data_IF_544615300798
#
_entry.id   IF_544615300798
#
_cell.length_a   1.000
_cell.length_b   1.000
_cell.length_c   1.000
_cell.angle_alpha   90.00
_cell.angle_beta   90.00
_cell.angle_gamma   90.00
#
_symmetry.space_group_name_H-M   'P 1'
#
loop_
_entity.id
_entity.type
_entity.pdbx_description
1 polymer ?
#
# COMPACT_ATOMS: atom_id res chain seq x y z
N UNK A 1 50.05 22.19 -35.19
CA UNK A 1 50.39 21.06 -36.15
C UNK A 1 49.86 19.82 -35.06
N UNK A 2 49.02 19.08 -34.28
CA UNK A 2 48.40 18.22 -33.46
C UNK A 2 49.01 17.03 -33.85
N UNK A 3 49.58 16.36 -32.49
CA UNK A 3 50.19 14.82 -32.60
C UNK A 3 48.69 14.39 -31.46
N UNK A 4 48.69 13.01 -31.94
CA UNK A 4 47.69 12.00 -31.49
C UNK A 4 48.20 10.98 -31.06
N UNK A 5 48.66 11.13 -29.97
CA UNK A 5 47.77 9.70 -29.12
C UNK A 5 48.43 9.45 -27.51
N UNK A 6 47.04 9.01 -27.27
CA UNK A 6 46.99 8.32 -25.65
C UNK A 6 45.68 8.12 -25.42
N UNK A 7 44.72 6.99 -25.54
CA UNK A 7 43.95 6.42 -25.16
C UNK A 7 44.42 5.48 -22.99
N UNK A 8 43.61 7.00 -22.28
CA UNK A 8 43.60 5.58 -21.00
C UNK A 8 42.32 5.70 -20.50
N UNK A 9 41.75 4.78 -20.78
CA UNK A 9 40.28 4.68 -20.15
C UNK A 9 40.71 4.59 -18.67
N UNK A 10 40.47 5.00 -17.62
CA UNK A 10 40.51 5.45 -16.58
C UNK A 10 39.41 3.99 -15.77
N UNK A 11 39.60 2.89 -15.77
CA UNK A 11 38.76 1.92 -14.59
C UNK A 11 39.05 2.52 -12.70
N UNK A 12 37.81 2.92 -12.55
CA UNK A 12 37.72 3.09 -10.70
C UNK A 12 37.57 1.77 -10.12
N UNK A 13 38.63 1.37 -9.32
CA UNK A 13 38.10 0.42 -8.63
C UNK A 13 37.66 0.90 -7.20
N UNK A 14 36.06 0.13 -7.20
CA UNK A 14 35.64 0.89 -5.47
C UNK A 14 36.42 -0.67 -4.81
N UNK A 15 36.90 -0.38 -3.89
CA UNK A 15 36.85 -1.50 -2.74
C UNK A 15 36.19 -1.87 -1.95
N UNK A 16 36.42 -3.12 -2.13
CA UNK A 16 35.42 -4.31 -1.55
C UNK A 16 35.89 -4.06 0.05
N UNK A 17 34.73 -3.57 0.86
CA UNK A 17 34.42 -4.04 2.10
C UNK A 17 33.66 -5.10 1.90
N UNK A 18 34.48 -6.44 2.21
CA UNK A 18 34.14 -8.16 2.05
C UNK A 18 34.04 -7.94 3.93
N UNK A 19 32.55 -8.29 4.35
CA UNK A 19 32.76 -8.29 5.70
C UNK A 19 32.00 -9.86 5.45
N UNK A 20 32.98 -11.62 5.55
CA UNK A 20 32.92 -12.50 5.62
C UNK A 20 31.18 -12.93 6.77
N UNK A 21 30.51 -12.88 6.73
CA UNK A 21 29.35 -13.59 6.90
C UNK A 21 29.65 -14.95 7.05
N UNK A 22 30.22 -15.37 7.81
CA UNK A 22 30.10 -16.53 7.77
C UNK A 22 29.01 -17.48 7.98
N UNK A 23 28.42 -18.29 7.46
CA UNK A 23 27.61 -19.94 7.15
C UNK A 23 26.72 -19.62 8.48
N UNK A 24 25.38 -19.22 8.38
CA UNK A 24 24.28 -20.06 9.47
C UNK A 24 23.03 -19.70 8.48
N UNK A 25 22.67 -20.38 7.06
CA UNK A 25 21.94 -20.54 6.50
C UNK A 25 21.36 -22.11 6.97
N UNK A 26 20.73 -22.35 7.94
CA UNK A 26 19.34 -22.85 8.19
C UNK A 26 18.56 -22.82 6.92
N UNK A 27 18.42 -23.73 5.88
CA UNK A 27 17.57 -23.69 5.00
C UNK A 27 16.24 -23.69 5.43
N UNK A 28 15.40 -22.33 5.83
CA UNK A 28 14.42 -22.34 6.19
C UNK A 28 13.34 -23.15 5.13
N UNK A 29 12.54 -24.51 6.33
CA UNK A 29 11.93 -25.16 5.19
C UNK A 29 10.29 -24.37 5.35
N UNK A 30 10.38 -24.03 3.90
CA UNK A 30 9.17 -23.38 3.99
C UNK A 30 8.31 -24.85 4.05
N UNK A 31 7.05 -24.36 4.51
CA UNK A 31 5.75 -24.63 4.66
C UNK A 31 4.82 -24.40 3.52
N UNK A 32 4.66 -25.18 2.34
CA UNK A 32 3.56 -24.79 1.39
C UNK A 32 2.13 -24.43 2.27
N UNK A 33 1.59 -23.59 1.63
CA UNK A 33 0.45 -23.22 2.13
C UNK A 33 -0.86 -24.50 1.05
N UNK A 34 -1.74 -24.14 1.90
CA UNK A 34 -2.91 -25.14 1.59
C UNK A 34 -3.58 -24.56 0.27
N UNK A 35 -2.90 -24.05 -0.26
CA UNK A 35 -3.42 -23.42 -1.78
C UNK A 35 -3.28 -24.46 -2.95
N UNK A 36 -4.50 -24.06 -3.96
CA UNK A 36 -4.05 -24.63 -5.15
C UNK A 36 -4.90 -24.00 -6.35
N UNK A 37 -3.85 -23.83 -7.98
CA UNK A 37 -4.12 -22.41 -8.87
C UNK A 37 -4.77 -23.59 -9.70
N UNK A 38 -6.07 -22.77 -10.29
CA UNK A 38 -6.48 -22.92 -11.36
C UNK A 38 -7.01 -22.03 -12.24
N UNK A 39 -7.78 -22.19 -13.47
CA UNK A 39 -7.88 -21.69 -14.14
C UNK A 39 -9.68 -20.35 -13.56
N UNK A 40 -9.41 -18.99 -13.43
CA UNK A 40 -10.41 -18.73 -13.18
C UNK A 40 -11.56 -18.57 -14.06
N UNK A 41 -11.15 -18.54 -15.37
CA UNK A 41 -12.65 -18.21 -16.66
C UNK A 41 -12.00 -19.80 -17.17
N UNK A 42 -12.76 -20.14 -18.26
CA UNK A 42 -12.85 -20.87 -19.49
C UNK A 42 -12.08 -20.55 -20.38
N UNK A 43 -10.79 -21.29 -20.89
CA UNK A 43 -9.85 -20.90 -21.99
C UNK A 43 -10.13 -21.67 -23.09
N UNK A 44 -10.10 -21.06 -24.38
CA UNK A 44 -10.22 -21.87 -25.59
C UNK A 44 -8.60 -21.97 -26.34
N UNK A 45 -7.67 -23.01 -26.44
CA UNK A 45 -6.61 -22.54 -26.97
C UNK A 45 -6.62 -23.31 -28.51
N UNK A 46 -6.25 -22.61 -29.69
CA UNK A 46 -5.97 -22.78 -30.70
C UNK A 46 -4.68 -22.24 -31.23
N UNK A 47 -4.03 -22.45 -32.63
CA UNK A 47 -3.19 -22.21 -33.29
C UNK A 47 -3.52 -21.18 -34.34
N UNK A 48 -2.57 -19.59 -34.46
CA UNK A 48 -2.96 -18.47 -35.25
C UNK A 48 -1.76 -18.15 -35.71
N UNK A 49 -1.32 -17.91 -37.03
CA UNK A 49 -0.42 -17.57 -37.51
C UNK A 49 1.06 -18.37 -37.13
N UNK A 50 0.54 -19.54 -37.25
CA UNK A 50 1.82 -20.24 -36.21
C UNK A 50 2.66 -20.63 -35.26
N UNK A 51 1.43 -20.01 -34.35
CA UNK A 51 1.75 -19.57 -32.87
C UNK A 51 0.26 -19.96 -31.93
N UNK A 52 0.92 -20.59 -30.61
CA UNK A 52 -0.06 -20.65 -29.69
C UNK A 52 -1.20 -19.50 -29.63
N UNK A 53 -2.41 -19.65 -28.93
CA UNK A 53 -3.50 -18.45 -28.81
C UNK A 53 -3.91 -19.24 -28.13
N UNK A 54 -4.49 -17.96 -27.13
CA UNK A 54 -5.55 -18.48 -26.16
C UNK A 54 -7.05 -17.43 -25.80
N UNK A 55 -8.41 -18.12 -26.20
CA UNK A 55 -8.99 -16.93 -25.94
C UNK A 55 -9.97 -17.31 -24.53
N UNK A 56 -10.17 -16.51 -23.55
CA UNK A 56 -10.57 -15.74 -22.65
C UNK A 56 -12.04 -15.88 -22.56
N UNK A 57 -12.93 -16.46 -21.90
CA UNK A 57 -14.15 -16.54 -22.54
C UNK A 57 -15.18 -15.38 -21.46
N UNK A 58 -14.54 -15.12 -20.41
CA UNK A 58 -15.33 -13.74 -19.55
C UNK A 58 -14.71 -12.53 -19.49
N UNK A 59 -13.46 -12.92 -20.09
CA UNK A 59 -12.78 -11.22 -20.43
C UNK A 59 -12.77 -11.09 -21.86
N UNK A 60 -13.44 -12.06 -22.54
CA UNK A 60 -13.07 -11.71 -24.09
C UNK A 60 -11.72 -11.49 -24.58
N UNK A 61 -10.53 -11.86 -24.02
CA UNK A 61 -9.76 -11.74 -24.33
C UNK A 61 -8.66 -12.55 -25.10
N UNK A 62 -7.84 -12.56 -26.19
CA UNK A 62 -6.97 -13.49 -27.00
C UNK A 62 -5.69 -12.99 -26.18
N UNK A 63 -4.87 -14.13 -25.79
CA UNK A 63 -3.45 -13.86 -25.60
C UNK A 63 -2.64 -15.00 -26.35
N UNK A 64 -1.52 -14.45 -26.52
CA UNK A 64 -0.27 -15.21 -27.29
C UNK A 64 0.90 -15.70 -26.37
N UNK A 65 0.17 -17.37 -25.41
CA UNK A 65 1.37 -17.62 -24.75
C UNK A 65 2.52 -18.28 -25.42
N UNK A 66 3.87 -18.49 -24.68
CA UNK A 66 4.49 -19.47 -25.68
C UNK A 66 3.83 -20.83 -25.09
N UNK A 67 4.95 -22.02 -26.30
CA UNK A 67 4.35 -23.28 -25.95
C UNK A 67 4.22 -23.76 -24.94
N UNK A 68 5.34 -23.42 -23.81
CA UNK A 68 5.02 -23.69 -22.42
C UNK A 68 4.36 -23.35 -21.39
N UNK A 69 3.75 -22.00 -21.81
CA UNK A 69 3.02 -21.22 -20.86
C UNK A 69 1.64 -21.73 -21.52
N UNK A 70 1.28 -22.10 -22.82
CA UNK A 70 0.09 -22.76 -23.13
C UNK A 70 -0.42 -24.24 -22.53
N UNK A 71 0.92 -25.10 -22.51
CA UNK A 71 0.63 -26.35 -21.83
C UNK A 71 0.53 -26.50 -19.94
N UNK A 72 1.39 -25.33 -19.66
CA UNK A 72 1.01 -25.18 -18.26
C UNK A 72 -0.80 -24.52 -17.63
N UNK A 73 -1.28 -24.13 -18.58
CA UNK A 73 -2.05 -23.23 -18.51
C UNK A 73 -3.64 -24.20 -18.93
N UNK A 74 -2.67 -25.44 -20.09
CA UNK A 74 -3.71 -26.38 -20.11
C UNK A 74 -4.43 -27.34 -18.72
N UNK A 75 -3.06 -27.43 -18.34
CA UNK A 75 -3.08 -28.53 -16.81
C UNK A 75 -4.04 -27.64 -15.62
N UNK A 76 -3.83 -26.27 -15.81
CA UNK A 76 -4.95 -25.69 -14.93
C UNK A 76 -5.79 -25.79 -15.15
N UNK A 77 -7.14 -26.64 -15.82
CA UNK A 77 -8.22 -27.10 -16.16
C UNK A 77 -8.61 -27.34 -14.35
N UNK A 78 -7.54 -28.66 -14.23
CA UNK A 78 -8.44 -28.69 -12.87
C UNK A 78 -7.03 -28.18 -11.75
N UNK A 79 -7.72 -27.81 -10.79
CA UNK A 79 -6.62 -26.71 -9.85
C UNK A 79 -5.36 -27.77 -9.38
N UNK A 80 -4.57 -26.55 -9.53
CA UNK A 80 -3.04 -28.06 -9.14
C UNK A 80 -2.50 -26.88 -7.54
N UNK A 81 -1.78 -28.13 -6.95
CA UNK A 81 -1.64 -27.70 -5.48
C UNK A 81 -0.10 -26.44 -5.70
N UNK A 82 0.21 -25.69 -5.16
CA UNK A 82 0.66 -24.75 -5.50
C UNK A 82 2.26 -25.34 -5.16
N UNK A 83 2.40 -25.91 -4.26
CA UNK A 83 3.64 -26.28 -3.98
C UNK A 83 4.16 -27.86 -4.90
N UNK A 84 2.83 -28.12 -5.97
CA UNK A 84 3.13 -29.03 -7.20
C UNK A 84 3.69 -28.23 -8.11
N UNK A 85 3.32 -27.06 -8.72
CA UNK A 85 3.59 -26.25 -9.97
C UNK A 85 5.37 -25.74 -9.28
N UNK A 86 5.34 -25.35 -7.99
CA UNK A 86 7.26 -25.10 -7.80
C UNK A 86 8.08 -26.08 -7.88
N UNK A 87 7.44 -27.86 -7.21
CA UNK A 87 7.88 -28.70 -7.42
C UNK A 87 7.93 -29.34 -9.12
N UNK A 88 7.43 -29.17 -9.87
CA UNK A 88 7.41 -29.79 -11.17
C UNK A 88 7.88 -28.72 -12.58
N UNK A 89 7.63 -27.48 -12.35
CA UNK A 89 7.89 -26.86 -13.35
C UNK A 89 9.05 -26.15 -13.49
N UNK A 90 9.84 -25.66 -12.31
CA UNK A 90 10.97 -24.80 -12.58
C UNK A 90 11.72 -25.40 -13.37
N UNK A 91 12.31 -26.60 -13.41
CA UNK A 91 13.31 -27.36 -14.66
C UNK A 91 12.92 -27.47 -16.11
N UNK A 92 11.59 -27.11 -16.45
CA UNK A 92 10.99 -27.04 -17.84
C UNK A 92 10.88 -25.70 -18.04
N UNK A 93 11.20 -24.84 -17.55
CA UNK A 93 10.96 -22.97 -17.09
C UNK A 93 12.81 -22.71 -17.84
N UNK A 94 12.99 -21.42 -19.04
CA UNK A 94 14.11 -20.96 -19.10
C UNK A 94 14.58 -20.56 -17.88
N UNK A 95 13.98 -20.03 -17.39
CA UNK A 95 14.50 -18.78 -16.15
C UNK A 95 14.34 -19.63 -14.60
N UNK A 96 13.69 -20.68 -14.55
CA UNK A 96 13.20 -21.83 -13.39
C UNK A 96 12.27 -20.95 -13.05
N UNK A 97 12.66 -20.88 -11.15
CA UNK A 97 11.33 -20.53 -10.60
C UNK A 97 11.38 -19.21 -10.67
N UNK A 98 12.08 -17.93 -10.93
CA UNK A 98 11.82 -16.62 -10.80
C UNK A 98 11.01 -16.56 -12.47
N UNK A 99 10.82 -17.26 -13.38
CA UNK A 99 10.31 -17.76 -14.75
C UNK A 99 8.77 -17.82 -14.67
N UNK A 100 8.53 -19.04 -13.30
CA UNK A 100 7.16 -19.30 -12.96
C UNK A 100 6.44 -18.05 -12.34
N UNK A 101 7.48 -17.96 -11.01
CA UNK A 101 6.87 -16.63 -10.15
C UNK A 101 5.98 -15.68 -10.98
N UNK A 102 7.03 -14.85 -12.18
CA UNK A 102 6.30 -14.08 -12.89
C UNK A 102 5.32 -14.48 -14.08
N UNK A 103 5.23 -15.51 -14.61
CA UNK A 103 4.00 -16.21 -15.15
C UNK A 103 3.35 -16.43 -14.34
N UNK A 104 2.95 -16.68 -12.99
CA UNK A 104 1.63 -16.67 -11.97
C UNK A 104 1.13 -15.37 -12.18
N UNK A 105 2.11 -14.60 -11.70
CA UNK A 105 1.52 -13.11 -11.66
C UNK A 105 0.87 -12.41 -12.89
N UNK A 106 1.56 -13.00 -13.58
CA UNK A 106 1.45 -12.22 -14.88
C UNK A 106 -0.38 -12.63 -15.39
N UNK A 107 -0.39 -14.25 -15.51
CA UNK A 107 -1.86 -14.63 -15.34
C UNK A 107 -2.79 -14.40 -14.45
N UNK A 108 -2.56 -14.39 -13.05
CA UNK A 108 -2.96 -13.42 -12.10
C UNK A 108 -4.00 -11.93 -12.21
N UNK A 109 -3.22 -11.30 -12.78
CA UNK A 109 -3.21 -9.76 -13.40
C UNK A 109 -4.40 -9.66 -14.82
N UNK A 110 -3.88 -10.97 -15.40
CA UNK A 110 -5.09 -10.88 -16.38
C UNK A 110 -5.71 -11.98 -16.43
N UNK A 111 -6.17 -12.08 -14.67
CA UNK A 111 -7.41 -12.79 -14.36
C UNK A 111 -7.60 -14.59 -14.82
N UNK A 112 -6.96 -14.60 -15.92
CA UNK A 112 -7.05 -15.92 -16.04
C UNK A 112 -6.94 -16.91 -14.97
N UNK A 113 -6.11 -16.97 -14.21
CA UNK A 113 -6.13 -18.00 -12.55
C UNK A 113 -6.55 -17.61 -11.03
N UNK A 114 -6.94 -18.11 -10.84
CA UNK A 114 -7.62 -17.88 -9.13
C UNK A 114 -6.81 -18.75 -8.15
N UNK A 115 -6.70 -18.86 -6.92
CA UNK A 115 -6.05 -19.15 -5.99
C UNK A 115 -7.07 -19.81 -4.79
N UNK A 116 -7.52 -20.89 -4.63
CA UNK A 116 -8.46 -21.88 -4.07
C UNK A 116 -7.50 -22.37 -2.47
N UNK A 117 -8.55 -22.22 -1.68
CA UNK A 117 -7.74 -23.34 -0.66
C UNK A 117 -8.23 -24.92 -1.30
N UNK A 118 -7.20 -25.39 -0.48
CA UNK A 118 -7.28 -26.79 -0.77
C UNK A 118 -8.08 -27.28 -0.55
N UNK A 119 -8.90 -28.61 -0.93
CA UNK A 119 -10.61 -29.73 -0.41
C UNK A 119 -9.99 -29.69 1.31
N UNK A 120 -10.76 -29.32 2.56
CA UNK A 120 -10.75 -29.42 3.81
C UNK A 120 -11.34 -28.02 4.47
N UNK A 121 -11.52 -27.38 3.22
CA UNK A 121 -12.74 -26.25 3.56
C UNK A 121 -12.36 -24.69 4.88
N UNK A 122 -11.67 -25.06 5.58
CA UNK A 122 -11.40 -24.58 6.48
C UNK A 122 -9.66 -23.41 6.53
N UNK A 123 -9.73 -22.31 6.31
CA UNK A 123 -8.64 -22.04 6.96
C UNK A 123 -8.08 -21.82 8.38
N UNK A 124 -6.83 -22.06 7.86
CA UNK A 124 -5.62 -22.32 9.20
C UNK A 124 -5.85 -21.09 10.18
N UNK A 125 -5.80 -21.22 11.19
CA UNK A 125 -5.30 -20.03 11.97
C UNK A 125 -3.98 -19.14 11.74
N UNK A 126 -4.40 -17.77 11.60
CA UNK A 126 -3.65 -17.02 10.81
C UNK A 126 -2.67 -16.91 12.25
N UNK A 127 -1.15 -16.83 11.70
CA UNK A 127 0.13 -16.64 12.29
C UNK A 127 0.20 -15.27 13.20
N UNK A 128 -0.30 -14.36 12.03
CA UNK A 128 -0.09 -12.85 12.42
C UNK A 128 -2.03 -12.23 11.93
N UNK A 129 -2.34 -11.31 12.68
CA UNK A 129 -3.49 -10.43 12.79
C UNK A 129 -3.49 -8.97 13.13
N UNK A 130 -4.16 -8.28 12.06
CA UNK A 130 -4.14 -6.81 12.49
C UNK A 130 -5.63 -6.24 12.51
N UNK A 131 -5.93 -5.46 12.63
CA UNK A 131 -7.66 -4.76 12.61
C UNK A 131 -7.44 -3.57 12.35
N UNK A 132 -7.79 -3.09 11.06
CA UNK A 132 -7.60 -1.50 10.59
C UNK A 132 -8.90 -0.55 11.10
N UNK A 133 -9.63 -0.30 12.30
CA UNK A 133 -10.33 0.14 12.58
C UNK A 133 -11.03 0.90 11.50
N UNK A 134 -12.33 1.29 11.62
CA UNK A 134 -13.40 1.69 10.68
C UNK A 134 -14.62 2.82 11.52
N UNK A 135 -14.64 2.27 12.72
CA UNK A 135 -15.56 3.01 13.49
C UNK A 135 -16.55 1.97 14.48
N UNK A 136 -17.22 1.41 13.73
CA UNK A 136 -18.21 0.49 14.41
C UNK A 136 -17.76 -1.20 13.33
N UNK A 137 -16.64 -0.61 13.01
CA UNK A 137 -16.15 -1.74 11.86
C UNK A 137 -14.38 -1.96 11.80
N UNK A 138 -14.27 -3.29 11.83
CA UNK A 138 -12.96 -3.11 11.45
C UNK A 138 -12.92 -4.08 10.17
N UNK A 139 -11.83 -3.47 9.47
CA UNK A 139 -11.04 -4.09 8.07
C UNK A 139 -9.76 -4.90 8.73
N UNK A 140 -9.92 -6.70 9.01
CA UNK A 140 -9.26 -7.26 8.88
C UNK A 140 -7.80 -7.61 7.67
N UNK A 141 -6.39 -8.13 8.58
CA UNK A 141 -5.76 -8.65 7.94
C UNK A 141 -4.86 -9.63 8.17
N UNK A 142 -4.92 -10.94 8.01
CA UNK A 142 -4.49 -12.45 8.25
C UNK A 142 -2.79 -12.51 7.71
N UNK A 143 -2.24 -12.75 8.34
CA UNK A 143 -1.22 -13.32 7.80
C UNK A 143 -1.03 -14.52 8.45
N UNK A 144 -0.30 -15.79 6.94
CA UNK A 144 -0.65 -16.53 7.20
C UNK A 144 0.95 -17.46 7.03
N UNK A 145 1.41 -18.34 7.41
CA UNK A 145 2.85 -19.32 7.38
C UNK A 145 3.96 -17.85 8.23
N UNK A 146 5.39 -18.47 6.88
CA UNK A 146 6.37 -17.73 7.54
C UNK A 146 6.42 -16.58 6.50
N UNK A 147 7.82 -16.09 6.86
CA UNK A 147 8.07 -15.01 5.75
C UNK A 147 7.13 -13.68 5.84
N UNK A 148 6.82 -13.09 6.74
CA UNK A 148 5.76 -12.39 7.27
C UNK A 148 5.89 -11.06 7.81
N UNK A 149 7.65 -10.65 7.21
CA UNK A 149 8.53 -9.14 7.36
C UNK A 149 7.51 -8.05 6.84
N UNK A 150 6.57 -8.09 5.51
CA UNK A 150 5.67 -7.19 5.17
C UNK A 150 4.00 -6.87 6.08
N UNK A 151 3.90 -7.79 7.03
CA UNK A 151 3.04 -7.35 8.08
C UNK A 151 3.59 -6.36 8.81
N UNK A 152 5.11 -6.52 9.20
CA UNK A 152 5.47 -5.58 10.09
C UNK A 152 5.32 -3.87 10.35
N UNK A 153 5.18 -3.18 9.13
CA UNK A 153 4.05 -2.28 8.93
C UNK A 153 2.61 -2.60 9.44
N UNK A 154 2.26 -2.93 9.87
CA UNK A 154 0.80 -3.27 10.50
C UNK A 154 0.85 -3.84 11.80
N UNK A 155 2.18 -3.88 12.62
CA UNK A 155 1.80 -4.17 14.15
C UNK A 155 1.49 -3.27 15.39
N UNK A 156 0.98 -2.05 14.82
CA UNK A 156 1.00 -1.17 15.88
C UNK A 156 -0.75 -0.64 15.79
N UNK A 157 -1.69 -1.69 14.51
CA UNK A 157 -2.89 -2.14 15.00
C UNK A 157 -3.22 -2.86 15.78
N UNK A 158 -4.08 -2.87 16.34
CA UNK A 158 -5.57 -3.53 17.23
C UNK A 158 -5.46 -4.93 16.54
N UNK A 159 -6.00 -5.61 17.40
CA UNK A 159 -6.68 -7.38 17.20
C UNK A 159 -7.51 -7.12 15.80
N UNK A 160 -7.38 -8.27 15.01
CA UNK A 160 -8.28 -8.18 14.12
C UNK A 160 -9.67 -8.86 14.30
N UNK A 161 -11.13 -7.78 13.95
CA UNK A 161 -12.09 -8.03 14.27
C UNK A 161 -12.70 -9.71 13.40
N UNK A 162 -13.90 -9.36 14.00
CA UNK A 162 -14.70 -10.74 13.35
C UNK A 162 -15.44 -9.73 12.02
N UNK A 163 -15.48 -9.99 11.17
CA UNK A 163 -16.20 -8.93 9.67
C UNK A 163 -16.25 -9.20 8.38
N UNK A 164 -16.64 -8.40 7.76
CA UNK A 164 -16.72 -9.42 6.56
C UNK A 164 -15.71 -8.88 4.96
N UNK A 165 -15.21 -7.45 6.28
CA UNK A 165 -14.14 -6.76 5.44
C UNK A 165 -12.69 -7.66 5.86
N UNK A 166 -12.65 -8.55 5.22
CA UNK A 166 -11.02 -9.43 5.81
C UNK A 166 -9.95 -9.64 4.28
N UNK A 167 -9.08 -9.90 4.41
CA UNK A 167 -7.91 -10.16 4.35
C UNK A 167 -6.92 -11.01 4.50
N UNK A 168 -6.47 -12.59 3.53
CA UNK A 168 -5.87 -12.96 3.66
C UNK A 168 -4.97 -13.22 3.07
N UNK A 169 -3.30 -13.51 3.66
CA UNK A 169 -2.58 -12.78 2.80
C UNK A 169 -1.61 -14.27 3.33
N UNK A 170 -0.45 -15.10 2.06
CA UNK A 170 0.64 -15.82 2.20
C UNK A 170 1.48 -15.34 1.43
N UNK A 171 2.93 -15.75 2.22
CA UNK A 171 3.87 -16.03 1.15
C UNK A 171 4.03 -17.37 1.07
N UNK A 172 4.94 -17.38 -0.18
CA UNK A 172 5.30 -18.68 -0.47
C UNK A 172 6.59 -18.61 -1.83
N UNK A 173 8.08 -18.96 -1.58
CA UNK A 173 9.11 -18.55 -2.63
C UNK A 173 9.10 -16.86 -2.96
N UNK A 174 8.95 -16.85 -4.09
CA UNK A 174 8.97 -15.34 -4.75
C UNK A 174 7.52 -14.99 -4.93
N UNK A 175 6.21 -15.56 -4.57
CA UNK A 175 5.13 -14.77 -4.32
C UNK A 175 4.30 -14.73 -3.18
N UNK A 176 3.61 -13.77 -3.56
CA UNK A 176 2.70 -13.25 -2.18
C UNK A 176 1.29 -13.93 -2.87
N UNK A 177 0.52 -14.00 -1.96
CA UNK A 177 -1.17 -14.58 -1.94
C UNK A 177 -2.06 -13.40 -1.45
N UNK A 178 -2.69 -12.93 -2.11
CA UNK A 178 -3.71 -11.76 -1.43
C UNK A 178 -5.12 -12.09 -1.83
N UNK A 179 -5.98 -12.58 -0.66
CA UNK A 179 -7.48 -12.98 -0.84
C UNK A 179 -8.27 -12.27 -0.47
N UNK A 180 -9.35 -11.57 -0.57
CA UNK A 180 -10.28 -10.52 -0.23
C UNK A 180 -11.48 -11.54 0.09
N UNK A 181 -12.37 -11.20 1.12
CA UNK A 181 -13.66 -11.99 1.05
C UNK A 181 -14.03 -11.99 -0.38
N UNK A 182 -15.02 -12.87 -1.27
CA UNK A 182 -15.93 -12.67 -2.00
C UNK A 182 -15.13 -12.57 -3.39
N UNK A 183 -13.97 -12.19 -3.33
CA UNK A 183 -12.80 -11.45 -4.72
C UNK A 183 -12.04 -12.51 -5.08
N UNK A 184 -11.43 -12.46 -6.03
CA UNK A 184 -10.50 -13.64 -6.52
C UNK A 184 -9.20 -13.11 -5.67
N UNK A 185 -8.58 -14.20 -5.09
CA UNK A 185 -6.89 -14.12 -5.16
C UNK A 185 -5.79 -13.32 -5.55
N UNK A 186 -5.39 -12.76 -5.45
CA UNK A 186 -4.26 -12.18 -6.47
C UNK A 186 -3.10 -12.57 -5.98
N UNK A 187 -1.96 -12.92 -7.21
CA UNK A 187 -0.86 -13.40 -7.05
C UNK A 187 -0.04 -12.11 -7.62
N UNK A 188 1.22 -11.99 -6.49
CA UNK A 188 2.16 -10.67 -6.81
C UNK A 188 3.49 -10.89 -6.68
N UNK A 189 4.20 -10.59 -6.76
CA UNK A 189 5.57 -10.55 -6.40
C UNK A 189 6.09 -10.43 -4.64
N UNK A 190 6.48 -11.44 -4.16
CA UNK A 190 6.47 -10.77 -2.62
C UNK A 190 6.97 -10.29 -1.99
N UNK A 191 8.06 -9.65 -2.34
CA UNK A 191 8.26 -8.32 -1.90
C UNK A 191 7.71 -7.01 -2.34
N UNK A 192 6.28 -7.08 -3.22
CA UNK A 192 5.24 -6.21 -3.23
C UNK A 192 4.25 -6.38 -2.59
N UNK A 193 4.16 -7.23 -1.56
CA UNK A 193 2.96 -7.73 -0.64
C UNK A 193 2.76 -6.30 0.14
N UNK A 194 3.42 -5.57 0.70
CA UNK A 194 2.70 -4.45 1.27
C UNK A 194 1.98 -3.46 0.49
N UNK A 195 3.07 -3.25 -0.55
CA UNK A 195 2.34 -2.23 -1.31
C UNK A 195 1.01 -2.65 -1.73
N UNK A 196 0.97 -3.73 -2.52
CA UNK A 196 -0.85 -4.19 -3.21
C UNK A 196 -1.76 -4.95 -2.41
N UNK A 197 -1.01 -4.92 -0.91
CA UNK A 197 -2.02 -5.60 0.37
C UNK A 197 -2.73 -3.68 0.59
N UNK A 198 -1.66 -2.59 0.89
CA UNK A 198 -2.12 -1.49 1.20
C UNK A 198 -2.94 -0.81 -0.16
N UNK A 199 -3.02 -1.30 -1.35
CA UNK A 199 -3.37 -0.98 -2.35
C UNK A 199 -5.15 -1.14 -2.11
N UNK A 200 -5.31 -2.77 -2.38
CA UNK A 200 -6.19 -3.39 -2.30
C UNK A 200 -7.30 -3.24 -1.04
N UNK A 201 -6.33 -3.13 0.08
CA UNK A 201 -7.80 -2.94 1.55
C UNK A 201 -8.27 -1.73 1.51
N UNK A 202 -7.67 -0.52 0.74
CA UNK A 202 -8.09 0.77 0.79
C UNK A 202 -9.40 0.62 -0.63
N UNK A 203 -9.02 -0.26 -1.41
CA UNK A 203 -10.42 -0.38 -2.33
C UNK A 203 -11.13 -1.12 -1.69
N UNK A 204 -10.87 -2.32 -0.96
CA UNK A 204 -12.12 -3.06 -0.48
C UNK A 204 -12.90 -1.90 0.57
N UNK A 205 -11.94 -0.72 1.45
CA UNK A 205 -12.88 -0.45 2.44
C UNK A 205 -13.94 0.55 1.40
N UNK A 206 -13.21 1.22 0.80
CA UNK A 206 -13.76 2.53 -0.20
C UNK A 206 -15.31 1.47 -0.83
N UNK A 207 -15.13 0.47 -1.68
CA UNK A 207 -16.29 -0.03 -2.17
C UNK A 207 -17.45 -0.61 -0.98
N UNK A 208 -17.60 -0.43 -0.04
CA UNK A 208 -18.25 -0.70 1.25
C UNK A 208 -18.50 0.20 2.10
N UNK A 209 -18.05 1.37 1.62
CA UNK A 209 -18.37 2.64 2.94
C UNK A 209 -19.02 3.44 1.75
N UNK A 210 -20.41 4.02 2.41
CA UNK A 210 -20.87 5.60 1.92
C UNK A 210 -20.15 6.88 2.27
N UNK A 211 -19.45 6.71 2.80
CA UNK A 211 -18.26 7.36 3.34
C UNK A 211 -17.47 8.12 2.64
N UNK A 212 -16.84 9.14 2.33
CA UNK A 212 -16.01 10.44 1.14
C UNK A 212 -14.43 9.98 1.58
N UNK A 213 -13.78 9.74 0.48
CA UNK A 213 -12.51 9.55 0.96
C UNK A 213 -11.38 10.41 1.15
N UNK A 214 -10.66 11.39 1.47
CA UNK A 214 -9.78 12.41 1.87
C UNK A 214 -8.67 11.94 1.94
N UNK A 215 -7.74 12.54 0.40
CA UNK A 215 -6.39 12.11 0.75
C UNK A 215 -5.57 13.58 1.43
N UNK A 216 -5.10 13.14 2.45
CA UNK A 216 -5.11 13.82 3.12
C UNK A 216 -4.17 13.16 4.69
N UNK A 217 -2.65 13.47 4.97
CA UNK A 217 -2.49 13.06 6.60
C UNK A 217 -3.25 13.80 7.30
N UNK A 218 -3.45 13.11 8.55
CA UNK A 218 -4.30 13.45 9.64
C UNK A 218 -3.43 12.74 10.78
N UNK A 219 -3.46 13.90 11.08
CA UNK A 219 -2.84 14.48 12.53
C UNK A 219 -3.98 14.34 13.90
N UNK A 220 -3.89 13.97 15.00
CA UNK A 220 -4.77 13.86 15.83
C UNK A 220 -4.27 15.06 17.42
N UNK A 221 -4.58 16.02 17.99
CA UNK A 221 -4.68 16.50 19.28
C UNK A 221 -5.93 16.45 19.82
N UNK A 222 -5.63 15.95 20.87
CA UNK A 222 -6.41 15.64 22.33
C UNK A 222 -7.68 14.90 21.44
N UNK A 223 -9.29 15.04 21.48
CA UNK A 223 -10.24 14.35 20.78
C UNK A 223 -10.30 14.61 19.31
N UNK A 224 -9.36 15.92 18.80
CA UNK A 224 -10.01 16.68 17.48
C UNK A 224 -8.69 16.24 16.08
N UNK A 225 -9.44 16.35 14.82
CA UNK A 225 -8.02 15.55 14.04
C UNK A 225 -7.76 17.38 13.09
N UNK A 226 -6.67 16.98 12.91
CA UNK A 226 -6.07 18.45 11.89
C UNK A 226 -5.28 17.05 10.76
N UNK A 227 -6.17 18.02 9.34
CA UNK A 227 -5.85 17.36 8.48
C UNK A 227 -4.86 17.77 7.07
N UNK A 228 -3.58 17.41 6.94
CA UNK A 228 -2.66 18.06 6.23
C UNK A 228 -3.04 17.71 4.68
N UNK A 229 -3.80 19.12 3.74
CA UNK A 229 -4.11 18.90 2.49
C UNK A 229 -3.17 19.59 1.72
N UNK A 230 -2.96 18.57 0.71
CA UNK A 230 -1.72 19.25 -0.65
C UNK A 230 -2.00 18.09 -1.49
N UNK A 231 -1.26 18.70 -3.03
CA UNK A 231 -0.99 17.93 -4.22
C UNK A 231 -0.31 16.75 -3.73
N UNK A 232 -0.50 15.91 -4.91
CA UNK A 232 -0.05 14.19 -4.25
C UNK A 232 2.02 14.47 -4.69
N UNK A 233 2.81 14.17 -4.02
CA UNK A 233 3.99 14.20 -3.64
C UNK A 233 4.29 16.02 -3.10
N UNK A 234 3.02 17.12 -2.62
CA UNK A 234 3.87 17.89 -1.70
C UNK A 234 4.29 17.97 -0.37
N UNK A 235 4.70 16.85 0.33
CA UNK A 235 5.54 16.62 1.01
C UNK A 235 4.30 16.29 2.51
N UNK A 236 3.30 15.87 2.24
CA UNK A 236 2.31 15.63 3.22
C UNK A 236 2.90 14.86 4.29
N UNK A 237 3.23 13.65 3.91
CA UNK A 237 3.85 12.78 4.99
C UNK A 237 4.93 12.85 5.82
N UNK A 238 5.81 13.77 4.79
CA UNK A 238 7.14 14.21 5.66
C UNK A 238 6.38 15.51 6.45
N UNK A 239 5.88 16.21 6.43
CA UNK A 239 5.57 17.45 7.48
C UNK A 239 5.22 16.41 8.44
N UNK A 240 4.12 15.29 8.28
CA UNK A 240 3.14 14.40 9.45
C UNK A 240 4.18 14.05 10.46
N UNK A 241 5.29 13.85 9.54
CA UNK A 241 6.53 12.74 10.29
C UNK A 241 7.54 13.59 11.31
N UNK A 242 7.75 15.42 10.90
CA UNK A 242 7.77 16.29 11.65
C UNK A 242 7.14 16.70 12.94
N UNK A 243 6.01 16.51 12.47
CA UNK A 243 4.51 17.42 13.85
C UNK A 243 4.47 16.43 14.67
N UNK A 244 4.79 14.93 14.58
CA UNK A 244 4.67 14.05 14.99
C UNK A 244 5.70 14.09 15.82
N UNK A 245 7.10 14.39 15.91
CA UNK A 245 8.70 14.88 16.47
C UNK A 245 7.95 15.45 17.58
N UNK A 246 7.24 16.63 17.31
CA UNK A 246 6.94 18.18 17.75
C UNK A 246 5.57 17.94 18.51
N UNK A 247 5.07 16.53 19.17
CA UNK A 247 4.42 16.47 20.07
C UNK A 247 2.70 16.14 19.03
N UNK A 248 2.49 16.38 17.80
CA UNK A 248 0.88 15.87 17.46
C UNK A 248 1.32 14.28 17.48
N UNK A 249 0.10 13.68 17.27
CA UNK A 249 0.16 12.19 16.85
C UNK A 249 -0.31 12.00 15.48
N UNK A 250 0.16 11.19 14.96
CA UNK A 250 -0.01 10.86 13.36
C UNK A 250 -1.52 9.47 13.50
N UNK A 251 -2.17 9.74 13.18
CA UNK A 251 -3.41 9.18 13.55
C UNK A 251 -3.51 8.13 12.58
N UNK A 252 -3.13 8.70 10.99
CA UNK A 252 -3.41 7.90 9.64
C UNK A 252 -2.66 8.77 8.42
N UNK A 253 -2.00 8.39 7.63
CA UNK A 253 -1.17 8.67 6.69
C UNK A 253 -2.17 8.35 4.87
N UNK A 254 -2.09 9.50 4.23
CA UNK A 254 -2.14 8.95 3.11
C UNK A 254 -4.25 9.31 2.26
N UNK A 255 -5.25 8.54 3.61
CA UNK A 255 -6.46 8.60 3.20
C UNK A 255 -7.23 8.94 4.54
N UNK A 256 -8.25 9.61 5.20
CA UNK A 256 -9.34 9.70 5.63
C UNK A 256 -10.05 9.82 5.86
N UNK A 257 -11.65 9.00 5.89
CA UNK A 257 -12.89 8.57 6.06
C UNK A 257 -13.86 9.71 6.10
N UNK A 258 -14.70 10.53 5.36
CA UNK A 258 -15.43 12.04 6.04
C UNK A 258 -16.66 11.00 5.84
N UNK A 259 -17.47 10.90 7.21
CA UNK A 259 -19.12 10.71 7.28
C UNK A 259 -20.01 11.77 7.68
N UNK A 260 -20.91 11.76 6.24
CA UNK A 260 -21.53 12.91 5.93
C UNK A 260 -23.18 13.12 6.70
N UNK A 261 -23.34 11.66 7.68
CA UNK A 261 -24.36 11.98 8.41
C UNK A 261 -23.59 12.60 9.69
N UNK A 262 -22.66 12.31 10.20
CA UNK A 262 -22.11 12.42 11.53
C UNK A 262 -21.15 13.98 11.37
N UNK A 263 -20.69 14.12 10.35
CA UNK A 263 -19.68 15.38 9.77
C UNK A 263 -18.52 15.57 10.58
N UNK A 264 -18.37 14.05 10.94
CA UNK A 264 -16.58 13.63 11.43
C UNK A 264 -15.53 13.14 10.67
N UNK A 265 -14.73 12.85 11.03
CA UNK A 265 -13.88 12.18 10.13
C UNK A 265 -13.27 10.57 10.94
N UNK A 266 -13.17 9.67 10.30
CA UNK A 266 -12.45 8.52 10.49
C UNK A 266 -10.85 8.55 10.03
N UNK A 267 -9.55 8.60 10.45
CA UNK A 267 -8.83 8.41 9.86
C UNK A 267 -8.61 6.88 9.38
N UNK A 268 -8.08 6.54 8.00
CA UNK A 268 -7.35 5.61 7.60
C UNK A 268 -6.28 5.12 8.48
N UNK A 269 -5.59 4.28 9.59
CA UNK A 269 -4.43 4.22 10.27
C UNK A 269 -3.87 3.08 9.05
N UNK A 270 -3.49 3.80 8.20
CA UNK A 270 -2.75 3.11 7.21
C UNK A 270 -0.81 3.86 7.62
N UNK A 271 0.16 3.06 7.66
CA UNK A 271 1.35 3.75 7.94
C UNK A 271 1.56 4.67 7.15
N UNK A 272 2.67 5.45 7.82
CA UNK A 272 3.54 6.43 7.51
C UNK A 272 4.31 5.91 6.30
N UNK A 273 3.66 6.99 5.16
CA UNK A 273 4.83 6.54 3.97
C UNK A 273 5.09 7.11 3.22
N UNK A 274 6.82 7.08 3.35
CA UNK A 274 7.53 7.87 2.44
C UNK A 274 8.80 7.45 1.65
N UNK A 275 8.73 8.03 0.47
CA UNK A 275 8.84 7.90 -0.83
C UNK A 275 10.82 8.20 -0.68
N UNK A 276 11.38 8.02 -1.49
CA UNK A 276 13.17 7.65 -1.53
C UNK A 276 13.50 8.96 -1.58
N UNK A 277 13.10 10.06 -1.86
CA UNK A 277 13.75 11.09 -1.79
C UNK A 277 13.34 12.22 -0.20
N UNK A 278 12.63 11.60 0.30
CA UNK A 278 12.92 11.87 1.78
C UNK A 278 13.27 11.16 2.93
N UNK A 279 13.71 9.74 2.38
CA UNK A 279 14.59 9.30 3.52
C UNK A 279 15.78 9.68 4.38
N UNK A 280 16.59 10.83 3.32
CA UNK A 280 17.55 11.61 4.57
C UNK A 280 16.95 12.05 5.27
N UNK A 281 15.87 12.65 5.77
CA UNK A 281 15.10 13.38 6.56
C UNK A 281 15.12 12.56 7.59
N UNK A 282 14.95 11.24 7.46
CA UNK A 282 14.26 10.28 8.90
C UNK A 282 15.78 10.25 10.06
N UNK A 283 17.18 10.86 9.34
CA UNK A 283 18.35 10.44 10.51
C UNK A 283 17.91 11.74 11.32
N UNK A 284 17.15 12.71 11.33
CA UNK A 284 16.81 13.67 11.93
C UNK A 284 15.86 13.53 13.17
N UNK A 285 15.38 12.50 12.92
CA UNK A 285 13.63 12.20 13.47
C UNK A 285 13.84 10.54 14.48
N UNK A 286 13.40 10.20 15.34
CA UNK A 286 13.28 9.33 15.97
C UNK A 286 12.66 7.89 15.22
N UNK A 287 12.30 8.34 14.13
CA UNK A 287 11.23 7.87 13.06
C UNK A 287 12.63 6.51 12.44
N UNK A 288 13.99 7.37 12.59
CA UNK A 288 15.01 6.41 12.06
C UNK A 288 15.17 5.03 12.57
N UNK A 289 14.40 4.69 13.72
CA UNK A 289 14.68 2.99 14.14
C UNK A 289 13.29 2.15 13.76
N UNK A 290 12.16 2.70 13.05
CA UNK A 290 11.48 1.43 12.46
C UNK A 290 12.51 0.73 11.79
N UNK A 291 12.42 -0.46 11.97
CA UNK A 291 13.03 -1.79 11.08
C UNK A 291 12.07 -2.09 10.01
N UNK A 292 11.91 -1.28 8.99
CA UNK A 292 11.04 -1.90 7.85
C UNK A 292 12.03 -1.59 6.18
N UNK A 293 12.23 -2.51 5.42
CA UNK A 293 12.42 -2.09 4.06
C UNK A 293 11.81 -1.53 3.15
N UNK A 294 12.64 -1.04 2.12
CA UNK A 294 12.17 -0.05 1.26
C UNK A 294 11.61 -1.33 0.57
N UNK A 295 10.33 -0.99 -0.54
CA UNK A 295 9.15 -1.35 -0.95
C UNK A 295 8.89 -1.14 -2.39
N UNK A 296 9.13 -1.60 -3.46
CA UNK A 296 9.33 -1.09 -4.79
C UNK A 296 7.58 -1.01 -4.95
N UNK A 297 6.92 -0.38 -5.16
CA UNK A 297 6.01 -0.32 -5.97
C UNK A 297 5.20 -0.52 -7.21
N UNK A 298 4.00 -1.22 -7.90
CA UNK A 298 3.79 -1.47 -9.36
C UNK A 298 4.29 -0.18 -9.97
N UNK A 299 4.31 1.32 -9.71
CA UNK A 299 4.55 2.31 -10.44
C UNK A 299 6.10 2.80 -10.55
N UNK A 300 6.95 1.99 -10.03
CA UNK A 300 8.10 1.84 -9.88
C UNK A 300 8.90 2.90 -9.04
N UNK A 301 7.87 3.28 -8.21
CA UNK A 301 8.15 4.30 -6.87
C UNK A 301 8.49 3.68 -5.37
N UNK A 302 9.43 3.85 -4.97
CA UNK A 302 9.92 2.92 -4.26
C UNK A 302 10.32 3.59 -2.96
N UNK A 303 9.28 3.30 -1.82
CA UNK A 303 8.62 3.51 -0.39
C UNK A 303 8.97 3.07 1.15
N UNK A 304 9.03 3.46 1.91
CA UNK A 304 9.00 2.82 2.92
C UNK A 304 7.60 3.12 3.73
N UNK A 305 7.47 1.85 4.23
CA UNK A 305 6.16 2.10 5.02
C UNK A 305 6.40 1.55 6.59
N UNK A 306 6.25 3.16 7.73
CA UNK A 306 6.88 2.79 9.03
C UNK A 306 5.66 2.59 9.50
N UNK A 307 5.54 1.91 10.78
CA UNK A 307 4.57 1.59 11.71
C UNK A 307 4.34 2.66 12.50
N UNK A 308 2.94 3.13 12.72
CA UNK A 308 2.38 4.41 13.34
C UNK A 308 2.61 4.65 14.97
N UNK A 309 3.11 5.61 15.15
CA UNK A 309 3.26 5.22 16.74
C UNK A 309 2.11 5.96 17.86
N UNK A 310 1.91 5.58 18.75
CA UNK A 310 1.25 5.82 19.63
C UNK A 310 -0.14 4.91 19.36
N UNK A 311 -1.42 5.55 20.32
CA UNK A 311 -2.32 4.37 19.85
C UNK A 311 -3.41 5.03 18.73
N UNK A 312 -3.91 4.23 18.02
CA UNK A 312 -4.71 3.69 17.11
C UNK A 312 -6.18 4.21 17.51
N UNK A 313 -6.44 5.50 16.40
CA UNK A 313 -8.24 5.91 16.96
C UNK A 313 -9.02 4.77 16.53
N UNK A 314 -10.05 4.76 17.46
CA UNK A 314 -11.25 3.72 17.30
C UNK A 314 -12.35 4.62 16.94
N UNK A 315 -12.81 5.69 17.24
CA UNK A 315 -13.82 6.38 16.99
C UNK A 315 -13.20 7.83 16.12
N UNK A 316 -14.44 7.41 15.28
CA UNK A 316 -14.18 9.21 14.26
C UNK A 316 -14.57 10.48 15.24
N UNK A 317 -13.91 11.36 14.72
CA UNK A 317 -13.50 12.44 15.23
C UNK A 317 -13.75 13.87 14.52
N UNK A 318 -14.06 14.81 15.68
CA UNK A 318 -14.47 16.15 15.20
C UNK A 318 -13.03 16.90 13.86
N UNK A 319 -13.40 17.35 13.31
CA UNK A 319 -12.47 18.04 12.49
C UNK A 319 -12.26 19.41 12.96
N UNK A 320 -10.86 19.69 13.31
CA UNK A 320 -10.40 21.23 14.15
C UNK A 320 -9.74 21.91 13.15
N UNK A 321 -9.02 21.40 12.47
CA UNK A 321 -8.57 22.27 11.44
C UNK A 321 -8.27 21.15 10.19
N UNK A 322 -8.15 21.97 8.96
CA UNK A 322 -7.65 21.81 7.72
C UNK A 322 -6.43 22.86 6.81
N UNK A 323 -5.55 22.02 6.90
CA UNK A 323 -4.29 22.78 6.92
C UNK A 323 -3.79 22.54 5.18
N UNK A 324 -3.55 23.28 4.41
CA UNK A 324 -2.97 23.20 3.08
C UNK A 324 -1.68 23.51 3.26
N UNK A 325 -0.76 22.60 2.82
CA UNK A 325 0.27 22.86 2.43
C UNK A 325 0.88 23.72 1.54
N UNK A 326 1.76 24.44 1.58
CA UNK A 326 2.30 25.28 0.06
C UNK A 326 3.67 25.53 0.52
N UNK A 327 4.58 24.62 0.09
CA UNK A 327 5.79 24.06 0.04
C UNK A 327 7.05 25.42 -0.88
N UNK A 328 7.69 26.11 -0.87
CA UNK A 328 7.85 27.45 -1.67
C UNK A 328 9.31 27.79 -1.23
N UNK A 329 10.44 28.82 -1.68
CA UNK A 329 11.14 29.48 -0.96
C UNK A 329 11.30 30.14 0.03
N UNK A 330 10.03 30.44 0.86
CA UNK A 330 10.55 31.05 2.01
C UNK A 330 11.34 30.88 2.99
N UNK A 331 11.72 32.20 3.79
CA UNK A 331 12.91 31.81 4.68
C UNK A 331 12.08 31.15 5.90
N UNK A 332 10.94 31.35 6.39
CA UNK A 332 10.21 31.33 7.48
C UNK A 332 9.55 30.25 7.53
N UNK A 333 8.89 29.19 8.50
CA UNK A 333 7.74 28.58 8.18
C UNK A 333 6.77 29.68 8.61
N UNK A 334 5.25 29.67 8.30
CA UNK A 334 4.24 30.92 8.12
C UNK A 334 2.84 30.68 8.56
N UNK A 335 2.03 30.86 9.23
CA UNK A 335 0.65 30.36 9.19
C UNK A 335 -0.25 31.49 8.50
N UNK A 336 -1.00 31.04 7.31
CA UNK A 336 -2.02 32.31 7.20
C UNK A 336 -3.59 31.39 6.89
N UNK A 337 -4.47 32.70 7.04
CA UNK A 337 -5.88 31.98 6.56
C UNK A 337 -5.86 31.33 5.15
N UNK A 338 -6.73 30.68 5.00
CA UNK A 338 -6.79 29.68 4.00
C UNK A 338 -8.42 30.19 3.56
N UNK A 339 -8.99 30.64 2.90
CA UNK A 339 -11.08 30.92 2.61
C UNK A 339 -11.18 29.30 2.69
N UNK A 340 -12.91 29.65 3.41
CA UNK A 340 -13.35 28.10 3.55
C UNK A 340 -13.88 27.68 2.36
N UNK A 341 -13.87 28.76 1.06
CA UNK A 341 -14.51 28.42 0.15
C UNK A 341 -13.47 27.79 -0.71
N UNK A 342 -11.94 28.52 -0.85
CA UNK A 342 -10.94 27.31 -1.61
C UNK A 342 -10.49 26.23 -1.07
N UNK A 343 -10.52 25.86 0.33
CA UNK A 343 -10.99 24.38 1.44
C UNK A 343 -11.32 23.84 0.60
N UNK A 344 -13.05 24.12 0.70
CA UNK A 344 -14.24 23.24 -0.02
C UNK A 344 -14.05 22.86 -1.55
N UNK A 345 -13.52 24.06 -2.28
CA UNK A 345 -13.19 23.31 -3.53
C UNK A 345 -11.60 22.67 -3.64
N UNK A 346 -10.84 22.82 -3.11
CA UNK A 346 -9.74 21.38 -2.92
C UNK A 346 -10.23 20.41 -2.34
N UNK A 347 -11.23 20.26 -1.26
CA UNK A 347 -11.57 19.20 -0.68
C UNK A 347 -12.05 18.44 -2.10
N UNK A 348 -13.32 19.25 -2.64
CA UNK A 348 -14.01 18.50 -3.51
C UNK A 348 -13.23 18.01 -4.75
N UNK A 349 -11.92 18.45 -5.14
CA UNK A 349 -11.17 18.31 -6.53
C UNK A 349 -10.26 16.82 -6.06
N UNK A 350 -10.48 16.69 -4.65
CA UNK A 350 -9.33 15.66 -4.04
C UNK A 350 -10.18 14.22 -3.76
N UNK A 351 -11.28 14.44 -3.15
CA UNK A 351 -12.00 13.68 -2.24
C UNK A 351 -12.73 12.66 -3.34
N UNK A 352 -13.05 11.34 -3.09
CA UNK A 352 -13.56 10.56 -3.93
C UNK A 352 -14.79 9.75 -2.72
N UNK A 353 -15.26 8.78 -3.68
CA UNK A 353 -16.75 8.71 -2.96
C UNK A 353 -16.81 7.28 -4.36
N UNK A 354 -17.55 5.64 -3.69
CA UNK A 354 -17.60 4.69 -4.16
C UNK A 354 -18.45 5.01 -5.48
N UNK A 355 -19.52 5.99 -5.18
CA UNK A 355 -20.57 6.36 -6.51
C UNK A 355 -19.75 7.02 -7.20
N UNK A 356 -18.14 7.34 -6.94
CA UNK A 356 -17.93 8.29 -8.64
C UNK A 356 -18.04 9.95 -7.72
N UNK A 357 -19.75 10.26 -7.66
CA UNK A 357 -19.54 12.00 -7.58
C UNK A 357 -20.30 11.85 -5.81
N UNK A 358 -20.02 12.86 -5.09
CA UNK A 358 -20.46 13.44 -4.07
C UNK A 358 -22.05 13.90 -4.09
N UNK A 359 -23.03 13.64 -3.51
CA UNK A 359 -24.45 14.20 -3.88
C UNK A 359 -24.16 15.94 -3.27
N UNK A 360 -25.47 16.39 -2.83
CA UNK A 360 -25.82 17.85 -2.68
C UNK A 360 -25.55 17.87 -0.99
N UNK A 361 -25.83 16.70 -0.62
CA UNK A 361 -26.13 16.44 1.11
C UNK A 361 -24.59 16.23 1.38
N UNK A 362 -23.79 15.45 0.72
CA UNK A 362 -22.45 15.47 0.71
C UNK A 362 -21.87 16.94 0.99
N UNK A 363 -21.96 17.26 0.07
CA UNK A 363 -21.32 19.20 -0.45
C UNK A 363 -22.27 19.62 1.48
N UNK A 364 -22.90 19.34 1.36
CA UNK A 364 -23.95 20.06 2.83
C UNK A 364 -23.36 19.77 3.76
N UNK A 365 -23.31 18.76 3.83
CA UNK A 365 -22.27 18.23 5.79
C UNK A 365 -21.18 18.52 5.39
N UNK A 366 -20.39 18.49 4.12
CA UNK A 366 -18.82 18.89 4.21
C UNK A 366 -18.48 20.48 4.35
N UNK A 367 -19.62 21.31 4.24
CA UNK A 367 -19.74 23.02 3.98
C UNK A 367 -19.78 23.03 6.09
N UNK A 368 -20.58 22.76 6.54
CA UNK A 368 -20.53 22.54 7.56
C UNK A 368 -19.82 22.30 8.53
N UNK A 369 -19.12 21.10 8.27
CA UNK A 369 -17.94 20.82 9.02
C UNK A 369 -16.54 21.78 9.06
N UNK A 370 -16.65 21.93 7.73
CA UNK A 370 -15.38 23.42 7.14
C UNK A 370 -16.12 24.57 8.08
N UNK A 371 -16.97 24.81 8.12
CA UNK A 371 -17.59 26.04 8.66
C UNK A 371 -17.09 25.59 10.33
N UNK A 372 -17.28 24.79 10.63
CA UNK A 372 -16.74 25.23 12.19
C UNK A 372 -15.31 24.39 12.36
N UNK A 373 -14.29 24.14 11.30
CA UNK A 373 -13.13 24.23 11.40
C UNK A 373 -12.17 25.04 11.27
N UNK A 374 -10.64 25.53 11.46
CA UNK A 374 -9.76 26.25 11.55
C UNK A 374 -9.77 25.94 9.73
N UNK A 375 -9.56 27.33 8.48
CA UNK A 375 -8.52 26.67 7.49
C UNK A 375 -7.66 27.28 7.23
N UNK A 376 -6.25 26.94 7.27
CA UNK A 376 -5.10 27.32 6.93
C UNK A 376 -4.28 27.15 6.22
N UNK A 377 -3.50 28.18 5.54
CA UNK A 377 -2.43 27.34 4.77
C UNK A 377 -1.26 27.48 5.18
N UNK A 378 -0.54 26.78 5.29
CA UNK A 378 0.87 26.53 5.86
C UNK A 378 2.08 26.61 4.87
N UNK A 379 2.61 27.71 4.95
CA UNK A 379 3.61 28.09 3.92
C UNK A 379 5.13 27.93 4.66
N UNK A 380 5.97 26.91 4.25
CA UNK A 380 7.16 27.08 4.46
C UNK A 380 8.35 26.23 3.05
N UNK A 381 9.41 26.51 3.86
CA UNK A 381 10.38 25.32 2.84
C UNK A 381 11.26 24.64 3.44
N UNK A 382 11.46 24.11 4.63
CA UNK A 382 11.72 23.58 5.86
C UNK A 382 10.67 22.46 6.26
N UNK A 383 10.60 21.43 6.15
CA UNK A 383 9.46 20.53 7.29
C UNK A 383 9.66 20.06 8.57
N UNK A 384 11.12 20.64 9.24
CA UNK A 384 11.09 20.23 10.88
C UNK A 384 10.87 21.28 11.43
N UNK A 385 11.26 22.67 11.05
CA UNK A 385 10.29 24.29 10.78
C UNK A 385 8.51 23.87 11.26
N UNK A 386 8.48 23.91 9.72
CA UNK A 386 7.14 23.87 9.78
C UNK A 386 6.44 22.79 10.48
N UNK A 387 6.89 21.70 11.24
CA UNK A 387 6.49 20.48 12.32
C UNK A 387 6.46 21.29 13.49
N UNK A 388 7.27 21.83 13.94
CA UNK A 388 7.58 22.77 15.18
C UNK A 388 6.59 23.78 15.30
N UNK A 389 6.40 24.65 14.23
CA UNK A 389 5.04 25.72 14.18
C UNK A 389 3.94 24.96 14.07
N UNK A 390 3.63 23.59 13.66
CA UNK A 390 2.18 23.24 13.91
C UNK A 390 1.98 22.32 15.36
N UNK A 391 3.26 22.24 16.12
CA UNK A 391 3.48 21.64 17.33
C UNK A 391 3.57 22.74 18.76
N UNK A 392 3.33 24.43 18.00
CA UNK A 392 3.69 25.04 19.22
C UNK A 392 2.06 25.68 18.86
N UNK A 393 1.51 25.66 17.69
CA UNK A 393 0.47 26.15 17.37
C UNK A 393 -1.17 24.84 18.30
N UNK A 394 -0.74 23.57 17.91
CA UNK A 394 -1.70 22.53 17.93
C UNK A 394 -1.09 21.34 19.25
N UNK A 395 -0.10 21.60 18.96
CA UNK A 395 0.11 20.00 20.63
C UNK A 395 0.31 20.32 21.68
N UNK A 396 -0.38 20.90 22.40
CA UNK A 396 -0.78 21.49 23.57
C UNK A 396 0.31 22.29 24.25
#
# INVERSE_FOLDING_TARGET
MPDMSRSSTRTIEAKQVLRTSSDDHQAEVLIAPPLAVGLSERLSSFILDERPAIFAEASQAVYEPNGAAAAILGDLIKPVALASLYNCLPPLLGGGTAELDRLLVDWSTAGLIDVIPDAGGLLEPADRQAGLPLGYEVASVFGHGRSLEWFDALNYLPEAGNGELSAHVWSYKGVGIVKFANQPARIILRDQIAAALRYSLVEMILQHTDRIAMHCACMTVGDGAILLLGAPGSGKSTLAMFANECGMTLAGDDIALFDPLSGKIMPLALPLTLKEGSWSLLTATSWRHSNTAPVQRQDGVTVMYLPLRGPVSQTPMKIRALIRIDRGAQERATISHWSKTDCLRHVCSEAKKNSGNASVEDINAMVSAISDAKTLTLSYSDAAEAGQLLGLNFGG
#
